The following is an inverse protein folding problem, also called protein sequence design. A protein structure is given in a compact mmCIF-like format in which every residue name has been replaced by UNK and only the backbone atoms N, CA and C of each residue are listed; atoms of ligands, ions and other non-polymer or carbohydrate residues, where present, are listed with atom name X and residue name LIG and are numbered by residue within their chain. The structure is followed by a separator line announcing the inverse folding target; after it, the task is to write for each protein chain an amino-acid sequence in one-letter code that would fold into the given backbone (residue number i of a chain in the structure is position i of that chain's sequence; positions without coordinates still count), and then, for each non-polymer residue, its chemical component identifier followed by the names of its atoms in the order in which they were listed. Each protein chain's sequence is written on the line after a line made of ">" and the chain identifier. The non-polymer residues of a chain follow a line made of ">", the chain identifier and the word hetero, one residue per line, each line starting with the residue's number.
data_IF_798417556486
#
_entry.id   IF_798417556486
#
_cell.length_a   1.000
_cell.length_b   1.000
_cell.length_c   1.000
_cell.angle_alpha   90.00
_cell.angle_beta   90.00
_cell.angle_gamma   90.00
#
_symmetry.space_group_name_H-M   'P 1'
#
loop_
_entity.id
_entity.type
_entity.pdbx_description
1 polymer ?
#
# COMPACT_ATOMS: atom_id res chain seq x y z
N UNK A 1 -15.22 15.08 4.10
CA UNK A 1 -14.41 15.27 5.21
C UNK A 1 -13.14 15.17 5.17
N UNK A 2 -12.37 16.30 5.43
CA UNK A 2 -11.00 16.46 5.60
C UNK A 2 -10.28 15.96 6.75
N UNK A 3 -9.23 15.25 6.63
CA UNK A 3 -8.08 14.25 7.63
C UNK A 3 -6.91 15.21 7.38
N UNK A 4 -6.03 15.47 8.71
CA UNK A 4 -4.95 15.63 8.36
C UNK A 4 -4.03 14.32 9.10
N UNK A 5 -3.20 13.68 8.41
CA UNK A 5 -2.18 12.89 8.54
C UNK A 5 -0.91 13.48 9.32
N UNK A 6 -0.74 13.51 10.28
CA UNK A 6 0.59 14.32 11.39
C UNK A 6 1.46 12.95 12.14
N UNK A 7 2.12 12.75 10.99
CA UNK A 7 3.23 11.93 11.27
C UNK A 7 4.59 12.58 12.34
N UNK A 8 5.41 11.85 12.39
CA UNK A 8 7.05 12.53 13.14
C UNK A 8 7.21 13.33 11.98
N UNK A 9 7.45 13.26 10.73
CA UNK A 9 7.95 13.73 9.41
C UNK A 9 7.41 13.40 8.43
N UNK A 10 7.73 14.24 7.21
CA UNK A 10 6.92 13.83 5.86
C UNK A 10 8.23 14.17 4.59
N UNK A 11 8.38 13.17 4.10
CA UNK A 11 9.26 12.85 2.72
C UNK A 11 8.19 13.27 1.53
N UNK A 12 8.74 14.31 0.81
CA UNK A 12 7.72 14.83 -0.68
C UNK A 12 8.35 14.29 -1.58
N UNK A 13 9.08 13.05 -1.58
CA UNK A 13 9.89 12.17 -2.48
C UNK A 13 10.01 10.63 -1.52
N UNK A 14 10.40 10.24 -2.25
CA UNK A 14 10.60 8.38 -1.54
C UNK A 14 11.94 8.71 -0.85
N UNK A 15 13.08 9.32 -1.65
CA UNK A 15 14.36 9.64 -0.76
C UNK A 15 14.84 11.09 -0.27
N UNK A 16 13.37 12.22 -0.17
CA UNK A 16 13.58 12.95 -0.27
C UNK A 16 14.23 13.30 1.43
N UNK A 17 14.56 14.44 1.74
CA UNK A 17 14.86 14.92 3.00
C UNK A 17 13.42 14.83 4.22
N UNK A 18 13.45 14.28 5.33
CA UNK A 18 12.27 14.26 5.90
C UNK A 18 12.26 15.76 6.76
N UNK A 19 10.75 15.93 6.55
CA UNK A 19 10.74 17.41 7.21
C UNK A 19 10.22 17.51 8.61
N UNK A 20 10.70 17.36 9.80
CA UNK A 20 9.79 17.27 10.81
C UNK A 20 8.33 18.10 11.32
N UNK A 21 7.50 17.64 12.04
CA UNK A 21 6.45 17.89 12.00
C UNK A 21 5.27 19.07 10.71
N UNK A 22 5.82 18.25 9.84
CA UNK A 22 4.78 18.20 8.76
C UNK A 22 3.71 17.60 8.68
N UNK A 23 2.51 17.54 8.14
CA UNK A 23 1.45 17.10 7.77
C UNK A 23 1.36 17.23 6.62
N UNK A 24 0.10 16.15 6.03
CA UNK A 24 -0.41 15.97 4.95
C UNK A 24 -2.09 16.41 5.34
N UNK A 25 -2.90 17.25 4.85
CA UNK A 25 -4.15 17.27 4.81
C UNK A 25 -4.77 16.26 3.11
N UNK A 26 -5.54 15.76 3.69
CA UNK A 26 -6.42 14.97 3.22
C UNK A 26 -8.02 14.99 3.07
N UNK A 27 -8.67 15.72 1.63
CA UNK A 27 -9.88 15.85 1.19
C UNK A 27 -10.02 14.58 -0.32
N UNK A 28 -11.07 14.24 0.06
CA UNK A 28 -11.79 12.75 -0.76
C UNK A 28 -10.45 12.55 -1.19
N UNK A 29 -10.39 11.83 -1.99
CA UNK A 29 -9.20 11.36 -2.87
C UNK A 29 -7.84 12.00 -3.04
N UNK A 30 -7.77 13.69 -2.53
CA UNK A 30 -6.90 14.40 -3.13
C UNK A 30 -5.86 14.70 -1.88
N UNK A 31 -4.59 15.33 -1.84
CA UNK A 31 -3.89 16.45 -1.13
C UNK A 31 -4.13 17.52 -1.09
N UNK A 32 -5.14 18.19 -0.21
CA UNK A 32 -5.49 19.50 -0.13
C UNK A 32 -4.52 20.62 0.35
N UNK A 33 -3.91 20.27 1.24
CA UNK A 33 -2.31 21.11 1.76
C UNK A 33 -1.04 19.95 2.20
N UNK A 34 0.00 20.36 2.46
CA UNK A 34 1.11 20.09 3.15
C UNK A 34 1.57 21.18 3.54
N UNK A 35 1.82 20.87 4.54
CA UNK A 35 3.02 22.08 5.54
C UNK A 35 2.90 21.90 7.31
N UNK A 36 3.53 22.70 7.61
CA UNK A 36 3.90 22.51 9.18
C UNK A 36 2.02 22.11 10.07
N UNK A 37 2.06 20.99 10.94
CA UNK A 37 0.82 20.56 11.39
C UNK A 37 0.04 21.57 12.24
N UNK A 38 0.56 22.68 12.77
CA UNK A 38 -0.02 23.85 13.75
C UNK A 38 -1.06 24.93 12.69
N UNK A 39 -0.04 24.97 11.52
CA UNK A 39 -0.90 25.84 10.40
C UNK A 39 -1.88 25.16 9.84
N UNK A 40 -1.61 23.64 9.10
CA UNK A 40 -2.71 23.18 8.99
C UNK A 40 -3.92 22.97 9.50
N UNK A 41 -3.86 22.69 10.96
CA UNK A 41 -4.68 22.44 12.10
C UNK A 41 -5.61 23.97 12.06
N UNK A 42 -4.67 25.09 12.34
CA UNK A 42 -5.72 26.53 11.86
C UNK A 42 -6.45 26.88 11.16
N UNK A 43 -5.52 26.35 9.83
CA UNK A 43 -6.15 26.37 8.78
C UNK A 43 -7.75 25.70 8.47
N UNK A 44 -7.06 24.50 8.53
CA UNK A 44 -8.58 23.41 8.96
C UNK A 44 -9.37 23.12 10.10
N UNK A 45 -9.86 23.50 11.14
CA UNK A 45 -10.11 23.65 12.60
C UNK A 45 -10.96 22.07 13.03
N UNK A 46 -11.88 21.90 11.79
CA UNK A 46 -12.82 20.80 11.83
C UNK A 46 -11.81 19.38 11.11
N UNK A 47 -10.85 19.53 11.00
CA UNK A 47 -10.65 18.34 10.67
C UNK A 47 -9.87 17.20 10.97
N UNK A 48 -10.45 15.92 10.82
CA UNK A 48 -9.82 14.89 12.02
C UNK A 48 -8.56 14.78 12.14
N UNK A 49 -7.58 14.96 12.90
CA UNK A 49 -6.09 15.09 13.22
C UNK A 49 -6.18 13.02 13.29
N UNK A 50 -5.13 12.67 12.38
CA UNK A 50 -4.04 12.02 12.44
C UNK A 50 -3.40 11.12 13.06
N UNK A 51 -2.78 10.75 14.05
CA UNK A 51 -1.21 10.66 14.70
C UNK A 51 -0.31 9.98 14.65
N UNK A 52 0.65 9.85 13.71
CA UNK A 52 1.66 8.55 13.39
C UNK A 52 2.73 8.50 14.52
N UNK A 53 3.65 7.30 14.60
CA UNK A 53 4.86 7.43 14.87
C UNK A 53 5.92 7.43 14.27
N UNK A 54 5.58 7.36 12.87
CA UNK A 54 6.74 6.92 11.96
C UNK A 54 6.84 8.39 10.74
N UNK A 55 7.47 8.10 9.46
CA UNK A 55 7.58 9.11 8.42
C UNK A 55 6.27 8.28 7.73
N UNK A 56 5.69 10.14 7.01
CA UNK A 56 4.91 9.48 6.24
C UNK A 56 5.28 10.10 4.74
N UNK A 57 5.09 9.76 3.57
CA UNK A 57 5.80 9.23 2.60
C UNK A 57 5.02 9.01 1.22
N UNK A 58 5.49 9.02 -0.11
CA UNK A 58 4.58 8.83 -1.54
C UNK A 58 4.28 7.23 -0.97
N UNK A 59 3.23 6.33 -1.57
CA UNK A 59 2.94 5.22 -1.53
C UNK A 59 4.14 4.66 -2.43
N UNK A 60 4.66 3.45 -1.54
CA UNK A 60 5.70 2.08 -2.67
C UNK A 60 4.82 1.89 -4.02
N UNK A 61 5.94 2.15 -5.17
CA UNK A 61 5.67 1.03 -5.94
C UNK A 61 5.91 -0.33 -5.99
N UNK A 62 5.13 -1.69 -6.31
CA UNK A 62 5.66 -2.78 -6.42
C UNK A 62 6.36 -3.47 -7.88
N UNK A 63 7.47 -3.04 -8.09
CA UNK A 63 8.16 -3.15 -9.49
C UNK A 63 7.77 -4.36 -9.63
N UNK A 64 7.39 -5.63 -8.81
CA UNK A 64 8.08 -7.15 -8.55
C UNK A 64 6.00 -7.63 -8.73
N UNK A 65 5.05 -6.88 -8.68
CA UNK A 65 3.92 -7.23 -8.42
C UNK A 65 3.37 -8.28 -9.40
N UNK A 66 3.52 -8.30 -10.75
CA UNK A 66 3.47 -9.57 -11.31
C UNK A 66 4.14 -10.74 -11.07
N UNK A 67 5.33 -10.76 -10.47
CA UNK A 67 6.22 -11.81 -9.67
C UNK A 67 5.05 -12.24 -9.12
N UNK A 68 4.89 -11.76 -7.26
CA UNK A 68 4.10 -11.50 -6.54
C UNK A 68 2.51 -11.78 -6.67
N UNK A 69 1.96 -11.53 -7.92
CA UNK A 69 0.73 -11.96 -8.10
C UNK A 69 0.30 -13.05 -8.62
N UNK A 70 1.26 -13.48 -9.88
CA UNK A 70 0.85 -14.58 -10.81
C UNK A 70 2.22 -15.19 -10.82
N UNK A 71 2.73 -15.34 -10.42
CA UNK A 71 3.97 -16.64 -10.26
C UNK A 71 4.50 -16.75 -8.54
N UNK A 72 3.58 -16.76 -7.82
CA UNK A 72 3.31 -17.12 -6.11
C UNK A 72 2.22 -17.22 -6.19
N UNK A 73 1.88 -18.39 -5.04
CA UNK A 73 0.62 -18.14 -4.46
C UNK A 73 0.36 -18.35 -2.68
N UNK A 74 -0.09 -17.44 -2.72
CA UNK A 74 -0.57 -16.87 -0.77
C UNK A 74 -1.36 -17.69 -0.55
N UNK A 75 -1.24 -18.76 0.29
CA UNK A 75 -2.23 -19.73 1.04
C UNK A 75 -2.92 -18.63 2.05
N UNK A 76 -4.27 -19.26 2.20
CA UNK A 76 -5.32 -19.34 3.25
C UNK A 76 -4.59 -19.96 4.77
N UNK A 77 -5.08 -19.28 5.58
CA UNK A 77 -4.67 -19.56 6.79
C UNK A 77 -5.15 -21.05 6.94
N UNK A 78 -6.10 -21.34 6.75
CA UNK A 78 -7.29 -22.20 6.67
C UNK A 78 -6.51 -23.74 6.13
N UNK A 79 -5.78 -23.53 5.01
CA UNK A 79 -4.85 -24.34 4.29
C UNK A 79 -3.55 -24.82 4.59
N UNK A 80 -3.17 -24.25 5.98
CA UNK A 80 -2.13 -24.65 6.61
C UNK A 80 -2.03 -25.76 7.23
N UNK A 81 -1.04 -26.82 6.83
CA UNK A 81 -0.83 -28.34 7.47
C UNK A 81 -1.76 -29.20 6.02
N UNK A 82 -1.92 -28.71 5.53
CA UNK A 82 -2.55 -29.50 4.09
C UNK A 82 -1.33 -29.89 3.30
N UNK A 83 -1.55 -31.14 2.60
CA UNK A 83 -0.20 -31.46 1.50
C UNK A 83 -0.05 -30.12 0.61
N UNK A 84 1.36 -29.87 0.70
CA UNK A 84 2.38 -29.02 0.05
C UNK A 84 2.13 -27.83 0.86
N UNK A 85 1.81 -27.17 1.81
CA UNK A 85 0.92 -25.85 2.53
C UNK A 85 1.38 -26.09 3.48
N UNK A 86 3.10 -25.72 3.97
CA UNK A 86 3.48 -26.06 4.98
C UNK A 86 3.03 -24.23 6.23
N UNK A 87 2.89 -23.71 5.62
CA UNK A 87 2.79 -22.22 6.05
C UNK A 87 1.36 -21.10 5.41
N UNK A 88 1.63 -20.04 5.82
CA UNK A 88 1.25 -18.76 5.27
C UNK A 88 2.18 -18.14 4.35
N UNK A 89 3.56 -18.44 3.96
CA UNK A 89 4.07 -17.78 3.20
C UNK A 89 4.23 -18.54 1.73
N UNK A 90 4.53 -17.64 0.67
CA UNK A 90 4.37 -17.60 -0.86
C UNK A 90 5.18 -18.74 -1.43
N UNK A 91 3.92 -19.68 -1.79
CA UNK A 91 4.59 -21.19 -2.66
C UNK A 91 5.25 -20.51 -3.34
N UNK A 92 6.12 -20.49 -4.16
CA UNK A 92 6.77 -20.29 -5.92
C UNK A 92 7.09 -21.11 -6.41
N UNK A 93 7.41 -21.28 -7.85
CA UNK A 93 8.83 -22.32 -8.38
C UNK A 93 7.91 -23.87 -8.75
N UNK A 94 8.87 -24.98 -8.18
CA UNK A 94 8.29 -26.17 -7.98
C UNK A 94 7.16 -26.68 -7.20
N UNK A 95 7.41 -25.65 -5.91
CA UNK A 95 6.28 -25.54 -4.67
C UNK A 95 4.67 -25.25 -5.67
N UNK A 96 4.54 -24.24 -6.00
CA UNK A 96 3.72 -23.97 -6.81
C UNK A 96 2.97 -24.89 -7.63
N UNK A 97 4.32 -25.29 -8.61
CA UNK A 97 3.78 -26.09 -9.74
C UNK A 97 3.21 -27.52 -9.18
N UNK A 98 3.66 -27.87 -7.81
CA UNK A 98 2.95 -29.19 -7.49
C UNK A 98 1.49 -29.12 -7.14
N UNK A 99 1.08 -27.57 -7.10
CA UNK A 99 -0.58 -27.22 -6.48
C UNK A 99 -0.92 -27.90 -8.06
N UNK A 100 -2.59 -27.68 -7.45
CA UNK A 100 -3.88 -27.85 -8.46
C UNK A 100 -4.26 -26.16 -8.22
N UNK A 101 -4.14 -25.41 -9.33
CA UNK A 101 -4.89 -24.29 -9.39
C UNK A 101 -5.44 -23.79 -10.80
N UNK A 102 -6.45 -23.25 -9.91
CA UNK A 102 -7.95 -22.99 -10.90
C UNK A 102 -7.96 -21.47 -10.47
N UNK A 103 -8.75 -20.65 -11.69
CA UNK A 103 -9.09 -19.50 -11.46
C UNK A 103 -9.91 -18.75 -10.20
N UNK A 104 -10.15 -19.36 -9.36
CA UNK A 104 -11.06 -19.22 -8.01
C UNK A 104 -9.84 -19.00 -6.97
N UNK A 105 -8.93 -20.14 -6.77
CA UNK A 105 -7.52 -20.19 -5.90
C UNK A 105 -6.73 -18.77 -6.38
N UNK A 106 -6.53 -18.73 -7.61
CA UNK A 106 -5.77 -17.79 -7.99
C UNK A 106 -6.42 -16.55 -7.77
N UNK A 107 -7.18 -16.20 -7.81
CA UNK A 107 -8.37 -15.25 -7.66
C UNK A 107 -8.18 -14.79 -5.57
N UNK A 108 -8.33 -16.19 -4.70
CA UNK A 108 -8.38 -15.42 -3.75
C UNK A 108 -6.35 -15.10 -3.70
N UNK A 109 -5.58 -16.47 -3.74
CA UNK A 109 -3.74 -15.78 -3.73
C UNK A 109 -4.25 -14.25 -4.22
N UNK A 110 -4.45 -13.90 -5.28
CA UNK A 110 -4.39 -12.55 -5.68
C UNK A 110 -4.77 -11.70 -4.15
N UNK A 111 -5.96 -11.40 -4.10
CA UNK A 111 -6.35 -10.77 -2.96
C UNK A 111 -5.85 -10.50 -1.58
N UNK A 112 -5.26 -12.23 -1.66
CA UNK A 112 -4.63 -12.41 -0.47
C UNK A 112 -3.07 -11.42 -0.81
N UNK A 113 -2.07 -11.52 -1.74
CA UNK A 113 -0.78 -10.85 -2.53
C UNK A 113 -1.06 -9.45 -2.10
N UNK A 114 -2.24 -8.88 -2.47
CA UNK A 114 -2.73 -7.91 -2.65
C UNK A 114 -2.63 -7.33 -1.02
N UNK A 115 -3.38 -7.56 0.05
CA UNK A 115 -3.39 -7.17 1.43
C UNK A 115 -1.86 -7.46 1.90
N UNK A 116 -1.05 -8.46 1.12
CA UNK A 116 0.43 -8.11 1.81
C UNK A 116 1.19 -6.64 1.35
N UNK A 117 1.19 -6.58 -0.21
CA UNK A 117 1.43 -5.54 -0.84
C UNK A 117 1.14 -3.48 0.50
N UNK A 118 -0.23 -4.42 0.40
CA UNK A 118 -0.93 -3.07 1.41
C UNK A 118 -0.36 -3.30 2.75
N UNK A 119 0.06 -3.64 3.07
CA UNK A 119 0.73 -4.17 4.17
C UNK A 119 2.33 -3.78 4.42
N UNK A 120 2.78 -3.36 3.48
CA UNK A 120 4.30 -3.14 2.86
C UNK A 120 4.16 -1.21 2.39
N UNK A 121 2.99 -0.40 2.71
CA UNK A 121 2.97 0.60 2.14
C UNK A 121 2.93 1.03 0.69
N UNK A 122 2.11 -0.12 -0.09
CA UNK A 122 2.03 -0.33 -1.74
C UNK A 122 1.10 0.36 -2.30
N UNK A 123 0.88 1.15 -3.13
CA UNK A 123 -0.21 2.20 -3.78
C UNK A 123 -0.15 2.10 -5.04
N UNK A 124 1.20 1.36 -5.96
CA UNK A 124 1.10 1.15 -7.02
C UNK A 124 1.44 -0.01 -7.61
N UNK A 125 1.37 -0.64 -8.79
CA UNK A 125 1.92 -1.53 -9.20
C UNK A 125 2.69 -1.80 -10.90
N UNK A 126 3.50 -2.46 -10.92
CA UNK A 126 3.88 -2.49 -12.75
C UNK A 126 3.10 -3.71 -12.95
N UNK A 127 2.46 -3.45 -14.31
CA UNK A 127 1.96 -4.81 -14.94
C UNK A 127 3.01 -5.03 -16.20
N UNK A 128 2.32 -6.04 -16.89
CA UNK A 128 1.18 -6.46 -17.11
C UNK A 128 0.42 -7.32 -16.19
N UNK A 129 -0.48 -7.77 -15.97
CA UNK A 129 -1.18 -8.93 -15.43
C UNK A 129 -1.77 -9.69 -16.33
N UNK A 130 -1.41 -10.76 -16.78
CA UNK A 130 -1.65 -11.96 -17.79
C UNK A 130 -2.80 -13.16 -16.76
N UNK A 131 -2.91 -13.07 -16.25
CA UNK A 131 -4.19 -14.16 -15.04
C UNK A 131 -5.65 -13.17 -15.16
N UNK A 132 -6.66 -13.86 -15.84
CA UNK A 132 -8.02 -12.99 -15.73
C UNK A 132 -8.20 -12.69 -14.36
N UNK A 133 -8.25 -13.85 -13.23
CA UNK A 133 -8.48 -13.61 -11.70
C UNK A 133 -7.50 -12.55 -11.34
N UNK A 134 -6.72 -12.47 -11.77
CA UNK A 134 -5.49 -11.50 -10.88
C UNK A 134 -6.26 -10.48 -11.31
N UNK A 135 -6.55 -10.11 -12.43
CA UNK A 135 -6.63 -8.41 -13.14
C UNK A 135 -7.87 -8.16 -12.43
N UNK A 136 -8.77 -8.87 -11.91
CA UNK A 136 -9.99 -8.45 -11.89
C UNK A 136 -9.68 -8.14 -10.20
N UNK A 137 -8.58 -9.32 -9.19
CA UNK A 137 -8.53 -8.86 -8.22
C UNK A 137 -7.88 -7.16 -8.14
N UNK A 138 -6.87 -6.70 -8.81
CA UNK A 138 -5.79 -5.69 -9.53
C UNK A 138 -6.93 -4.57 -9.46
N UNK A 139 -7.75 -4.47 -10.05
CA UNK A 139 -9.18 -3.58 -10.50
C UNK A 139 -9.74 -3.34 -9.38
N UNK A 140 -10.57 -4.39 -8.68
CA UNK A 140 -10.71 -4.08 -7.64
C UNK A 140 -10.37 -3.49 -6.55
N UNK A 141 -9.21 -3.76 -6.25
CA UNK A 141 -7.99 -2.99 -5.10
C UNK A 141 -7.99 -1.47 -5.26
N UNK A 142 -8.46 -0.77 -6.14
CA UNK A 142 -8.24 0.34 -6.71
C UNK A 142 -6.46 1.15 -6.47
N UNK A 143 -5.65 0.05 -6.88
CA UNK A 143 -3.89 0.02 -6.56
C UNK A 143 -4.14 0.99 -7.95
N UNK A 144 -2.56 1.84 -8.76
CA UNK A 144 -2.53 2.45 -9.64
C UNK A 144 -1.87 1.40 -10.29
N UNK A 145 -1.68 1.19 -11.40
CA UNK A 145 -1.16 0.16 -12.16
C UNK A 145 -0.30 1.05 -13.27
N UNK A 146 0.97 0.84 -13.56
CA UNK A 146 1.88 1.61 -14.22
C UNK A 146 2.87 0.65 -15.27
N UNK A 147 2.61 1.12 -15.79
CA UNK A 147 3.71 0.41 -16.96
C UNK A 147 5.01 -0.08 -16.76
N UNK A 148 5.56 0.94 -16.06
CA UNK A 148 7.00 0.93 -15.82
C UNK A 148 7.39 1.73 -14.06
N UNK A 149 7.83 1.14 -13.28
CA UNK A 149 7.98 1.93 -11.82
C UNK A 149 8.20 3.35 -12.27
N UNK A 150 7.58 4.28 -11.50
CA UNK A 150 7.43 5.61 -10.78
C UNK A 150 7.74 5.90 -9.87
N UNK A 151 8.81 7.18 -9.44
CA UNK A 151 9.32 8.11 -8.14
C UNK A 151 7.79 8.67 -7.77
N UNK A 152 7.12 7.79 -6.62
CA UNK A 152 6.43 8.88 -5.69
C UNK A 152 6.75 10.32 -5.66
N UNK A 153 5.94 11.34 -5.63
CA UNK A 153 5.78 12.49 -5.26
C UNK A 153 4.73 13.18 -4.28
N UNK A 154 4.90 13.54 -3.77
CA UNK A 154 3.85 14.04 -2.68
C UNK A 154 3.25 15.82 -3.08
N UNK A 155 2.23 15.99 -3.73
CA UNK A 155 1.96 17.57 -4.85
C UNK A 155 0.50 17.52 -4.08
N UNK A 156 0.23 18.99 -3.83
CA UNK A 156 -0.95 19.37 -3.67
C UNK A 156 -1.88 18.94 -4.92
N UNK A 157 -3.00 18.76 -4.89
CA UNK A 157 -3.93 18.28 -5.86
C UNK A 157 -3.66 17.19 -6.29
N UNK A 158 -2.53 16.41 -6.04
CA UNK A 158 -2.18 14.54 -6.19
C UNK A 158 -3.48 13.75 -5.49
N UNK A 159 -3.23 12.69 -6.12
CA UNK A 159 -4.05 11.90 -5.41
C UNK A 159 -3.11 11.32 -4.28
N UNK A 160 -4.40 10.71 -3.17
CA UNK A 160 -3.92 11.04 -1.86
C UNK A 160 -3.23 9.42 -1.60
N UNK A 161 -1.96 8.92 -2.25
CA UNK A 161 -1.76 7.47 -2.40
C UNK A 161 -0.48 7.56 -1.19
N UNK A 162 -0.34 7.55 -0.10
CA UNK A 162 0.50 7.80 0.94
C UNK A 162 1.30 6.19 2.09
N UNK A 163 2.16 6.46 2.36
CA UNK A 163 2.45 5.50 3.15
C UNK A 163 3.07 6.09 4.43
N UNK A 164 2.77 5.33 6.03
CA UNK A 164 3.60 5.87 6.83
C UNK A 164 4.52 4.57 7.03
N UNK A 165 5.74 4.57 7.32
CA UNK A 165 6.81 3.75 7.85
C UNK A 165 7.18 4.14 9.04
N UNK A 166 7.74 3.34 10.20
CA UNK A 166 8.55 3.46 11.33
C UNK A 166 9.73 3.62 10.85
N UNK A 167 10.66 4.54 11.47
CA UNK A 167 12.24 4.52 10.73
C UNK A 167 13.14 4.08 11.17
N UNK A 168 12.70 3.42 12.42
CA UNK A 168 13.99 2.17 13.40
C UNK A 168 14.11 0.61 12.17
N UNK A 169 12.42 0.47 12.34
CA UNK A 169 12.29 -1.07 11.57
C UNK A 169 11.98 -1.47 10.12
N UNK A 170 11.84 -0.05 9.23
CA UNK A 170 11.09 0.08 8.12
C UNK A 170 9.48 -0.25 7.87
N UNK A 171 9.06 -0.60 8.55
CA UNK A 171 7.77 -1.53 8.97
C UNK A 171 6.51 -0.30 8.60
N UNK A 172 5.68 -0.71 7.72
CA UNK A 172 4.70 0.08 7.21
C UNK A 172 4.01 0.27 8.89
N UNK A 173 3.52 1.30 8.97
CA UNK A 173 2.13 1.70 9.70
C UNK A 173 1.20 1.68 9.60
N UNK A 174 1.02 2.64 8.26
CA UNK A 174 -0.34 2.52 7.01
C UNK A 174 -0.30 2.86 6.05
N UNK A 175 -1.08 2.45 4.73
CA UNK A 175 -1.17 2.59 3.77
C UNK A 175 -2.43 3.47 3.92
N UNK A 176 -2.32 4.68 2.83
CA UNK A 176 -3.70 5.49 2.50
C UNK A 176 -3.49 5.29 1.09
N UNK A 177 -4.82 4.73 -0.11
CA UNK A 177 -4.91 4.79 -1.04
C UNK A 177 -6.06 5.50 -1.22
N UNK A 178 -6.15 6.59 -2.32
CA UNK A 178 -7.03 7.62 -2.59
C UNK A 178 -7.77 8.44 -1.13
N UNK A 179 -6.71 8.50 -0.32
CA UNK A 179 -7.35 9.41 0.89
C UNK A 179 -8.36 8.40 2.18
N UNK A 180 -8.08 7.18 1.52
CA UNK A 180 -8.68 5.76 2.47
C UNK A 180 -7.68 5.19 3.45
N UNK A 181 -8.14 4.92 4.31
CA UNK A 181 -6.86 4.25 5.13
C UNK A 181 -6.97 2.92 5.02
N UNK A 182 -6.79 1.82 3.97
CA UNK A 182 -6.40 0.44 3.83
C UNK A 182 -5.99 -0.48 4.98
N UNK A 183 -4.68 0.25 5.05
CA UNK A 183 -3.87 -0.65 6.08
C UNK A 183 -3.70 0.12 7.29
N UNK A 184 -3.54 -0.33 8.94
CA UNK A 184 -2.86 -0.02 9.73
C UNK A 184 -2.56 -0.92 10.88
N UNK A 185 -1.10 -0.64 11.02
CA UNK A 185 -0.36 -1.73 11.98
C UNK A 185 -1.39 -0.99 13.47
N UNK A 186 -1.32 -1.80 14.15
CA UNK A 186 -1.96 -1.98 15.19
C UNK A 186 -1.44 -1.76 17.02
#
# INVERSE_FOLDING_TARGET
>A
MLTIHAPLAVRTTADGEPLPGYAVAVEGDRIAALGPLDELAAAYPTARVRRWSGTLGPGRCAADAAARLEAAYHPDPREVGLPDIPSTEPLTGSALAALAMDEVRWGHSARRGLQRLLREGVTSLVGPFTRPAVRTAVRRSGLTVLPAPRPGTLTVGARADLAVHDEPDGSCLATILAGRLLHRRT
#
